data_IF_787025042469
#
_entry.id   IF_787025042469
#
_cell.length_a   1.000
_cell.length_b   1.000
_cell.length_c   1.000
_cell.angle_alpha   90.00
_cell.angle_beta   90.00
_cell.angle_gamma   90.00
#
_symmetry.space_group_name_H-M   'P 1'
#
loop_
_entity.id
_entity.type
_entity.pdbx_description
1 polymer ?
#
# COMPACT_ATOMS: atom_id res chain seq x y z
N UNK A 1 1.85 2.63 1.29
CA UNK A 1 3.21 1.25 1.89
C UNK A 1 2.30 0.13 1.16
N UNK A 2 3.19 -0.23 0.63
CA UNK A 2 3.02 -1.92 -0.12
C UNK A 2 4.48 -2.94 0.61
N UNK A 3 4.00 -4.32 0.93
CA UNK A 3 4.53 -5.48 0.97
C UNK A 3 5.83 -5.30 -0.43
N UNK A 4 7.40 -5.38 0.38
CA UNK A 4 8.51 -5.49 -0.80
C UNK A 4 9.61 -6.62 -0.04
N UNK A 5 10.24 -6.64 -0.67
CA UNK A 5 10.98 -7.64 -0.58
C UNK A 5 12.34 -6.96 -0.26
N UNK A 6 13.09 -7.25 0.38
CA UNK A 6 14.48 -6.31 0.52
C UNK A 6 15.90 -7.44 0.87
N UNK A 7 16.75 -7.20 0.25
CA UNK A 7 18.09 -7.21 1.05
C UNK A 7 19.13 -6.39 1.72
N UNK A 8 19.22 -6.98 3.33
CA UNK A 8 19.98 -5.81 3.92
C UNK A 8 21.46 -6.56 4.33
N UNK A 9 22.77 -5.45 3.90
CA UNK A 9 23.70 -6.39 4.25
C UNK A 9 24.04 -5.62 5.45
N UNK A 10 24.45 -6.20 6.44
CA UNK A 10 25.35 -5.28 7.84
C UNK A 10 26.64 -6.31 8.24
N UNK A 11 27.13 -4.66 8.17
CA UNK A 11 28.82 -5.06 8.40
C UNK A 11 29.47 -4.77 9.59
N UNK A 12 30.17 -4.81 9.82
CA UNK A 12 31.30 -4.91 11.02
C UNK A 12 30.91 -5.53 12.33
N UNK A 13 29.86 -4.67 13.39
CA UNK A 13 29.08 -5.50 14.41
C UNK A 13 27.84 -6.30 14.81
N UNK A 14 27.88 -7.43 14.29
CA UNK A 14 27.00 -8.41 13.75
C UNK A 14 26.18 -8.76 15.01
N UNK A 15 26.66 -8.82 15.96
CA UNK A 15 25.94 -9.18 17.38
C UNK A 15 24.67 -8.34 17.64
N UNK A 16 23.41 -9.83 17.31
CA UNK A 16 21.93 -9.53 18.18
C UNK A 16 21.27 -8.16 16.69
N UNK A 17 21.98 -8.36 15.15
CA UNK A 17 21.09 -7.93 14.10
C UNK A 17 20.68 -9.04 13.46
N UNK A 18 20.16 -10.13 13.81
CA UNK A 18 19.41 -10.78 13.16
C UNK A 18 17.55 -10.56 13.73
N UNK A 19 18.11 -11.07 14.92
CA UNK A 19 17.18 -10.14 15.81
C UNK A 19 16.21 -9.09 15.50
N UNK A 20 16.87 -7.63 15.00
CA UNK A 20 16.85 -6.77 14.54
C UNK A 20 16.00 -6.59 13.40
N UNK A 21 16.62 -7.68 12.48
CA UNK A 21 15.89 -7.66 11.42
C UNK A 21 14.78 -8.60 11.37
N UNK A 22 14.44 -10.00 11.92
CA UNK A 22 13.53 -10.29 12.98
C UNK A 22 12.24 -9.54 12.63
N UNK A 23 12.20 -8.74 13.46
CA UNK A 23 11.74 -7.67 13.97
C UNK A 23 10.73 -6.81 13.08
N UNK A 24 11.80 -6.66 12.12
CA UNK A 24 10.82 -5.77 11.24
C UNK A 24 10.51 -6.30 9.43
N UNK A 25 10.60 -7.81 9.71
CA UNK A 25 10.73 -8.97 9.00
C UNK A 25 9.23 -8.93 9.08
N UNK A 26 8.34 -9.40 8.11
CA UNK A 26 6.78 -10.21 7.84
C UNK A 26 7.16 -11.34 7.90
N UNK A 27 7.90 -12.29 7.26
CA UNK A 27 8.02 -13.61 7.53
C UNK A 27 9.85 -13.80 8.27
N UNK A 28 9.91 -15.09 8.28
CA UNK A 28 11.53 -15.62 8.80
C UNK A 28 12.50 -15.08 7.65
N UNK A 29 13.39 -14.09 7.75
CA UNK A 29 14.05 -13.83 7.27
C UNK A 29 15.24 -14.74 6.56
N UNK A 30 15.74 -15.04 5.73
CA UNK A 30 16.84 -15.89 5.31
C UNK A 30 17.81 -15.28 5.37
N UNK A 31 19.13 -15.81 6.27
CA UNK A 31 20.50 -14.96 6.86
C UNK A 31 21.44 -15.85 6.32
N UNK A 32 22.73 -15.31 5.78
CA UNK A 32 23.62 -15.48 5.56
C UNK A 32 24.80 -14.60 6.76
N UNK A 33 25.09 -15.55 7.44
CA UNK A 33 25.90 -14.96 8.42
C UNK A 33 27.69 -15.58 8.25
N UNK A 34 28.20 -14.42 8.00
CA UNK A 34 29.94 -14.49 7.69
C UNK A 34 30.64 -13.55 9.13
N UNK A 35 31.64 -14.19 8.83
CA UNK A 35 32.58 -13.27 10.07
C UNK A 35 33.04 -11.62 9.72
N UNK A 36 32.01 -10.71 10.90
CA UNK A 36 31.86 -9.29 9.96
C UNK A 36 30.72 -9.07 9.26
N UNK A 37 30.39 -9.67 8.63
CA UNK A 37 29.33 -9.37 7.58
C UNK A 37 27.83 -10.61 8.09
N UNK A 38 26.64 -9.67 7.79
CA UNK A 38 25.87 -10.69 7.80
C UNK A 38 24.96 -9.74 6.37
N UNK A 39 24.16 -10.66 5.39
CA UNK A 39 23.34 -10.59 4.81
C UNK A 39 22.29 -11.21 4.65
N UNK A 40 21.24 -10.37 4.78
CA UNK A 40 19.99 -10.67 5.02
C UNK A 40 18.40 -10.75 4.17
N UNK A 41 17.80 -11.38 3.54
CA UNK A 41 16.45 -11.37 2.66
C UNK A 41 15.03 -11.24 2.99
N UNK A 42 14.64 -10.81 3.08
CA UNK A 42 13.00 -10.61 3.82
C UNK A 42 12.18 -9.96 3.32
N UNK A 43 11.05 -10.39 3.68
CA UNK A 43 9.69 -9.60 3.59
C UNK A 43 9.48 -8.37 4.24
N UNK A 44 8.98 -6.82 3.84
CA UNK A 44 8.56 -5.65 4.97
C UNK A 44 7.38 -5.05 4.55
N UNK A 45 6.90 -4.55 5.95
CA UNK A 45 5.46 -3.43 5.05
C UNK A 45 6.82 -2.26 4.69
N UNK A 46 7.32 -2.20 6.01
CA UNK A 46 8.29 -0.76 6.30
C UNK A 46 8.84 -0.12 5.22
N UNK A 47 9.03 0.61 4.82
CA UNK A 47 9.53 1.45 3.51
C UNK A 47 11.20 1.45 3.82
N UNK A 48 11.85 1.86 2.64
CA UNK A 48 13.62 1.59 2.56
C UNK A 48 14.51 2.70 3.72
N UNK A 49 14.01 3.67 3.38
CA UNK A 49 13.60 4.88 4.47
C UNK A 49 13.75 4.60 6.17
N UNK A 50 12.20 4.06 6.30
CA UNK A 50 11.77 3.86 7.74
C UNK A 50 13.09 2.47 8.44
N UNK A 51 13.11 1.06 7.24
CA UNK A 51 14.65 0.83 7.47
C UNK A 51 15.98 0.98 7.55
N UNK A 52 16.06 2.29 7.06
CA UNK A 52 17.46 3.18 7.05
C UNK A 52 17.64 3.31 8.54
N UNK A 53 16.50 4.32 8.96
CA UNK A 53 16.12 4.57 10.03
C UNK A 53 16.42 3.73 11.68
N UNK A 54 15.48 2.81 11.27
CA UNK A 54 15.75 1.57 12.31
C UNK A 54 17.12 1.35 12.06
N UNK A 55 18.25 0.91 11.38
CA UNK A 55 19.19 0.39 11.30
C UNK A 55 20.36 1.39 12.07
N UNK A 56 19.80 2.22 11.58
CA UNK A 56 21.25 3.67 12.46
C UNK A 56 20.51 4.12 13.97
N UNK A 57 19.22 3.54 14.60
CA UNK A 57 19.10 3.53 15.74
C UNK A 57 19.57 2.74 16.36
N UNK A 58 20.00 1.51 15.62
CA UNK A 58 20.66 0.31 16.09
C UNK A 58 21.91 0.93 15.82
N UNK A 59 23.06 1.29 15.74
CA UNK A 59 24.00 2.19 15.29
C UNK A 59 24.89 1.12 14.68
N UNK A 60 24.02 0.54 13.57
CA UNK A 60 24.31 -0.25 12.57
C UNK A 60 25.07 0.46 11.41
N UNK A 61 26.50 -0.72 10.97
CA UNK A 61 26.76 -0.40 9.18
C UNK A 61 26.11 -0.76 8.36
N UNK A 62 25.50 -0.33 7.53
CA UNK A 62 24.63 -1.21 6.50
C UNK A 62 24.12 -0.67 5.44
N UNK A 63 23.78 -1.84 4.14
CA UNK A 63 23.34 -1.05 3.19
C UNK A 63 22.12 -2.10 2.79
N UNK A 64 20.98 -1.15 2.31
CA UNK A 64 19.28 -2.24 2.01
C UNK A 64 19.25 -1.91 0.59
N UNK A 65 18.67 -2.80 -0.14
CA UNK A 65 18.44 -2.91 -1.19
C UNK A 65 16.72 -3.25 -1.52
N UNK A 66 15.79 -2.75 -2.22
CA UNK A 66 14.68 -3.11 -2.78
C UNK A 66 15.11 -4.36 -3.67
N UNK A 67 14.29 -5.68 -3.44
CA UNK A 67 14.44 -6.24 -4.38
C UNK A 67 13.16 -6.58 -5.42
N UNK A 68 13.33 -5.90 -6.57
CA UNK A 68 12.08 -6.32 -7.71
C UNK A 68 13.21 -7.05 -8.92
N UNK A 69 12.29 -7.68 -9.38
CA UNK A 69 12.32 -8.94 -10.81
C UNK A 69 12.63 -7.83 -11.72
N UNK A 70 12.86 -6.68 -11.79
CA UNK A 70 12.97 -5.33 -13.37
C UNK A 70 14.00 -4.90 -12.67
N UNK A 71 14.34 -4.51 -11.58
CA UNK A 71 15.70 -3.95 -11.29
C UNK A 71 17.00 -4.50 -10.60
N UNK A 72 16.24 -5.59 -9.94
CA UNK A 72 17.76 -6.70 -8.96
C UNK A 72 18.39 -8.07 -10.27
N UNK A 73 19.87 -7.79 -10.20
CA UNK A 73 20.81 -8.46 -10.50
C UNK A 73 20.76 -9.34 -9.61
N UNK A 74 20.70 -10.45 -9.33
CA UNK A 74 21.66 -11.26 -8.21
C UNK A 74 22.60 -12.62 -9.09
N UNK A 75 23.66 -12.84 -8.63
CA UNK A 75 24.44 -13.35 -9.68
C UNK A 75 25.79 -14.11 -8.14
N UNK A 76 25.03 -15.48 -7.18
CA UNK A 76 25.91 -16.38 -6.60
C UNK A 76 26.05 -17.40 -7.31
N UNK A 77 27.49 -17.92 -7.28
CA UNK A 77 28.26 -18.56 -7.86
C UNK A 77 27.75 -20.13 -7.05
N UNK A 78 27.30 -20.05 -5.54
CA UNK A 78 27.43 -21.07 -4.73
C UNK A 78 26.22 -21.34 -4.78
N UNK A 79 24.89 -22.43 -5.28
CA UNK A 79 23.57 -22.69 -5.23
C UNK A 79 22.70 -22.96 -3.97
N UNK A 80 23.77 -23.36 -3.39
CA UNK A 80 22.92 -23.11 -1.94
C UNK A 80 22.85 -22.51 -1.29
N UNK A 81 23.69 -21.25 -1.30
CA UNK A 81 23.74 -19.69 -0.92
C UNK A 81 22.54 -19.20 -1.57
N UNK A 82 22.43 -19.29 -2.84
CA UNK A 82 21.47 -18.77 -3.48
C UNK A 82 20.59 -18.76 -3.39
N UNK A 83 19.83 -19.74 -3.33
CA UNK A 83 18.81 -20.67 -3.28
C UNK A 83 18.42 -20.47 -1.39
N UNK A 84 19.05 -20.50 -0.86
CA UNK A 84 18.97 -20.27 0.23
C UNK A 84 18.61 -18.68 1.21
N UNK A 85 19.52 -17.94 -0.02
CA UNK A 85 19.49 -16.45 0.32
C UNK A 85 17.81 -15.75 -0.52
N UNK A 86 17.79 -15.97 -1.63
CA UNK A 86 16.91 -15.67 -3.08
C UNK A 86 15.75 -16.55 -3.51
N UNK A 87 15.79 -18.20 -2.51
CA UNK A 87 14.81 -19.10 -3.55
C UNK A 87 13.81 -18.55 -3.15
N UNK A 88 13.25 -18.01 -2.60
CA UNK A 88 11.77 -17.51 -2.03
C UNK A 88 11.38 -16.26 -3.04
N UNK A 89 11.84 -15.80 -3.55
CA UNK A 89 12.22 -14.46 -4.28
C UNK A 89 10.89 -15.46 -5.85
N UNK A 90 11.24 -16.26 -6.15
CA UNK A 90 10.38 -17.01 -7.10
C UNK A 90 9.27 -17.57 -7.23
N UNK A 91 9.21 -17.37 -5.92
CA UNK A 91 7.84 -18.37 -4.66
C UNK A 91 6.86 -17.05 -4.46
N UNK A 92 7.64 -15.80 -4.45
CA UNK A 92 6.70 -14.99 -4.15
C UNK A 92 6.74 -13.52 -5.17
N UNK A 93 5.62 -13.16 -6.28
CA UNK A 93 5.04 -12.95 -6.73
C UNK A 93 4.52 -11.34 -6.42
N UNK A 94 4.94 -10.29 -7.54
CA UNK A 94 3.96 -8.83 -6.92
C UNK A 94 2.67 -8.98 -6.29
N UNK A 95 1.39 -9.89 -7.56
CA UNK A 95 0.48 -9.97 -7.06
C UNK A 95 -0.11 -10.24 -5.53
N UNK A 96 0.85 -11.18 -4.77
CA UNK A 96 1.00 -11.66 -3.86
C UNK A 96 1.20 -10.54 -2.72
N UNK A 97 2.42 -9.60 -2.90
CA UNK A 97 2.54 -8.88 -2.00
C UNK A 97 1.33 -8.00 -1.82
N UNK A 98 1.03 -7.66 -3.16
CA UNK A 98 -0.27 -6.43 -3.34
C UNK A 98 -1.65 -6.57 -2.69
N UNK A 99 -2.02 -8.34 -2.65
CA UNK A 99 -3.09 -9.32 -1.96
C UNK A 99 -2.84 -9.23 -0.67
N UNK A 100 -1.49 -9.39 0.06
CA UNK A 100 -1.33 -9.26 1.21
C UNK A 100 -1.00 -7.90 1.71
N UNK A 101 -0.80 -6.74 1.00
CA UNK A 101 -0.66 -5.68 1.69
C UNK A 101 -2.56 -5.23 1.80
N UNK A 102 -3.46 -5.51 0.83
CA UNK A 102 -4.33 -5.16 1.11
C UNK A 102 -5.21 -5.42 2.51
N UNK A 103 -4.79 -7.19 2.65
CA UNK A 103 -5.30 -8.20 4.11
C UNK A 103 -4.86 -7.34 4.97
N UNK A 104 -3.23 -6.75 4.88
CA UNK A 104 -2.90 -5.90 6.16
C UNK A 104 -3.61 -4.98 6.25
N UNK A 105 -3.89 -3.77 5.27
CA UNK A 105 -4.49 -3.05 6.03
C UNK A 105 -5.85 -2.80 5.91
N UNK A 106 -6.42 -3.72 5.56
CA UNK A 106 -8.31 -3.95 6.15
C UNK A 106 -7.86 -4.77 7.56
N UNK A 107 -6.97 -5.24 8.31
CA UNK A 107 -7.00 -5.52 9.29
C UNK A 107 -6.75 -4.51 10.40
N UNK A 108 -5.46 -3.71 10.09
CA UNK A 108 -5.20 -2.52 10.55
C UNK A 108 -6.29 -1.59 10.30
N UNK A 109 -7.30 -1.64 9.36
CA UNK A 109 -8.52 -0.52 9.51
C UNK A 109 -9.52 -1.30 9.96
N UNK A 110 -9.53 -2.35 10.31
CA UNK A 110 -10.60 -3.04 11.42
C UNK A 110 -10.29 -3.03 13.35
N UNK A 111 -9.27 -1.67 13.70
CA UNK A 111 -9.04 -0.91 14.29
C UNK A 111 -9.87 0.18 14.30
N UNK A 112 -11.40 0.18 14.60
CA UNK A 112 -12.00 0.99 14.33
C UNK A 112 -12.14 2.49 13.73
N UNK A 113 -13.32 2.63 12.97
CA UNK A 113 -13.03 3.71 11.90
C UNK A 113 -13.43 4.96 12.80
N UNK A 114 -12.33 5.65 13.64
CA UNK A 114 -12.06 7.15 14.02
C UNK A 114 -12.96 7.87 12.95
N UNK A 115 -14.08 8.39 13.21
CA UNK A 115 -14.91 9.28 12.26
C UNK A 115 -13.71 10.71 12.51
N UNK A 116 -13.52 11.36 10.98
CA UNK A 116 -13.24 12.77 11.20
C UNK A 116 -11.94 12.95 10.42
N UNK A 117 -11.82 13.68 9.22
CA UNK A 117 -11.08 14.43 8.90
C UNK A 117 -10.49 14.25 7.20
N UNK A 118 -11.07 14.07 6.39
CA UNK A 118 -10.77 14.45 4.70
C UNK A 118 -9.72 15.69 4.51
N UNK A 119 -8.86 15.56 3.63
CA UNK A 119 -8.20 16.67 3.10
C UNK A 119 -6.62 15.39 2.58
N UNK A 120 -5.98 15.43 1.69
CA UNK A 120 -6.42 15.87 0.25
C UNK A 120 -5.07 15.04 -0.22
N UNK A 121 -5.14 14.20 -1.37
CA UNK A 121 -4.32 14.43 -2.61
C UNK A 121 -5.49 13.63 -4.06
N UNK A 122 -5.78 15.12 -4.66
CA UNK A 122 -5.70 14.56 -6.51
C UNK A 122 -5.11 13.13 -7.26
N UNK A 123 -6.54 12.59 -7.11
CA UNK A 123 -6.18 11.94 -9.03
C UNK A 123 -7.56 11.92 -9.66
N UNK A 124 -7.02 11.48 -10.62
CA UNK A 124 -7.75 11.99 -12.18
C UNK A 124 -8.96 11.22 -11.95
N UNK A 125 -10.34 11.62 -11.90
CA UNK A 125 -11.37 10.98 -12.35
C UNK A 125 -11.60 10.35 -13.59
N UNK A 126 -11.04 9.24 -13.53
CA UNK A 126 -12.10 8.35 -14.60
C UNK A 126 -13.45 8.43 -14.44
N UNK A 127 -14.36 9.07 -15.29
CA UNK A 127 -15.46 9.39 -15.21
C UNK A 127 -16.16 7.77 -15.37
N UNK A 128 -16.79 7.61 -14.17
CA UNK A 128 -18.29 6.34 -13.99
C UNK A 128 -19.10 6.75 -14.61
N UNK A 129 -20.00 6.84 -15.51
CA UNK A 129 -21.01 7.29 -16.27
C UNK A 129 -22.23 6.73 -15.29
N UNK A 130 -22.60 8.06 -14.50
CA UNK A 130 -24.09 7.85 -13.66
C UNK A 130 -24.73 7.33 -14.73
N UNK A 131 -25.59 6.27 -13.64
CA UNK A 131 -26.94 5.58 -14.87
C UNK A 131 -27.82 6.67 -15.16
N UNK A 132 -28.06 6.99 -16.13
CA UNK A 132 -29.05 8.22 -16.43
C UNK A 132 -30.04 7.87 -15.78
N UNK A 133 -30.52 8.23 -14.46
CA UNK A 133 -31.77 8.54 -14.40
C UNK A 133 -33.05 8.72 -15.04
N UNK A 134 -34.35 8.41 -15.15
CA UNK A 134 -35.72 9.46 -16.22
C UNK A 134 -36.33 10.42 -14.93
N UNK A 135 -36.80 10.74 -15.68
CA UNK A 135 -37.84 11.80 -14.68
C UNK A 135 -38.83 11.31 -14.04
N UNK A 136 -38.98 9.99 -14.42
CA UNK A 136 -40.02 9.30 -13.81
C UNK A 136 -39.83 8.24 -12.30
N UNK A 137 -38.26 7.87 -13.06
CA UNK A 137 -37.22 7.60 -11.22
C UNK A 137 -37.24 8.23 -10.31
N UNK A 138 -36.99 10.05 -10.60
CA UNK A 138 -37.07 11.10 -9.61
C UNK A 138 -38.35 11.03 -9.17
N UNK A 139 -39.66 11.23 -9.50
CA UNK A 139 -40.27 11.15 -8.87
C UNK A 139 -40.96 9.82 -8.04
N UNK A 140 -40.35 8.85 -8.08
CA UNK A 140 -40.49 7.86 -7.58
C UNK A 140 -39.64 7.59 -6.39
N UNK A 141 -38.85 8.00 -5.93
CA UNK A 141 -37.99 8.80 -5.18
C UNK A 141 -38.45 8.89 -3.52
N UNK A 142 -38.23 8.84 -2.46
CA UNK A 142 -38.43 8.81 -0.86
C UNK A 142 -37.47 10.41 -0.63
N UNK A 143 -38.43 11.37 0.10
CA UNK A 143 -37.82 12.62 0.39
C UNK A 143 -36.46 12.56 0.35
N UNK A 144 -36.00 11.28 1.43
CA UNK A 144 -34.53 11.35 1.65
C UNK A 144 -33.71 11.00 0.44
N UNK A 145 -33.99 10.25 0.10
CA UNK A 145 -33.38 9.81 -1.55
C UNK A 145 -33.18 10.92 -2.26
N UNK A 146 -34.12 11.59 -2.21
CA UNK A 146 -33.81 13.41 -3.02
C UNK A 146 -33.19 13.98 -2.63
N UNK A 147 -32.94 14.27 -0.97
CA UNK A 147 -32.39 15.12 -0.70
C UNK A 147 -31.12 14.18 -0.49
N UNK A 148 -30.62 13.73 -0.08
CA UNK A 148 -29.25 12.61 -0.72
C UNK A 148 -28.54 13.42 -1.97
N UNK A 149 -29.50 13.00 -3.32
CA UNK A 149 -29.20 13.40 -4.13
C UNK A 149 -28.76 14.69 -4.35
N UNK A 150 -29.83 15.44 -4.38
CA UNK A 150 -29.47 16.87 -4.23
C UNK A 150 -28.25 17.27 -3.46
N UNK A 151 -27.75 16.68 -2.48
CA UNK A 151 -26.81 17.34 -1.75
C UNK A 151 -25.78 16.79 -2.26
N UNK A 152 -25.73 15.95 -3.51
CA UNK A 152 -24.48 14.94 -3.62
C UNK A 152 -24.31 16.01 -5.01
N UNK A 153 -25.58 16.69 -5.72
CA UNK A 153 -25.02 17.30 -6.94
C UNK A 153 -24.67 18.86 -6.12
N UNK A 154 -25.21 19.58 -5.14
CA UNK A 154 -24.80 20.56 -4.70
C UNK A 154 -23.16 20.84 -3.67
N UNK A 155 -22.87 19.14 -3.54
CA UNK A 155 -21.45 19.08 -3.00
C UNK A 155 -20.58 19.05 -4.31
N UNK A 156 -20.64 19.05 -5.60
CA UNK A 156 -19.90 19.79 -6.33
C UNK A 156 -20.12 20.81 -7.04
N UNK A 157 -20.27 21.53 -6.35
CA UNK A 157 -20.36 22.91 -6.59
C UNK A 157 -21.03 23.34 -8.02
N UNK A 158 -21.99 24.67 -8.39
CA UNK A 158 -22.64 25.14 -9.47
C UNK A 158 -22.03 25.67 -10.25
N UNK A 159 -20.29 25.93 -10.53
CA UNK A 159 -20.03 26.02 -11.38
C UNK A 159 -19.59 24.38 -11.86
N UNK A 160 -19.52 23.08 -11.51
CA UNK A 160 -19.20 21.80 -12.07
C UNK A 160 -20.59 21.21 -12.67
N UNK A 161 -21.75 21.71 -12.55
CA UNK A 161 -22.69 21.19 -12.74
C UNK A 161 -23.28 20.93 -14.49
N UNK A 162 -23.73 19.81 -14.73
CA UNK A 162 -23.60 19.29 -15.89
C UNK A 162 -24.94 20.14 -16.52
N UNK A 163 -25.37 19.57 -17.80
CA UNK A 163 -26.81 19.90 -18.13
C UNK A 163 -27.94 19.17 -17.94
N UNK A 164 -27.39 17.96 -17.34
CA UNK A 164 -27.88 16.96 -16.62
C UNK A 164 -28.69 17.32 -15.58
N UNK A 165 -27.82 17.60 -14.51
CA UNK A 165 -28.09 18.12 -12.99
C UNK A 165 -28.55 19.32 -12.95
N UNK A 166 -28.25 20.73 -13.84
CA UNK A 166 -29.52 21.22 -14.25
C UNK A 166 -30.96 21.41 -14.56
N UNK A 167 -30.98 19.85 -15.31
CA UNK A 167 -32.05 19.54 -15.87
C UNK A 167 -33.27 18.69 -14.35
N UNK A 168 -32.30 18.29 -13.59
CA UNK A 168 -33.07 17.21 -12.23
C UNK A 168 -32.83 18.47 -11.09
N UNK A 169 -32.77 18.97 -11.02
CA UNK A 169 -32.34 20.58 -9.26
C UNK A 169 -33.95 20.75 -9.57
N UNK A 170 -34.85 21.27 -10.47
CA UNK A 170 -35.90 21.69 -10.18
C UNK A 170 -36.79 20.17 -9.82
N UNK A 171 -36.96 19.38 -10.57
CA UNK A 171 -37.56 18.41 -10.17
C UNK A 171 -37.33 17.40 -8.48
N UNK A 172 -36.11 17.59 -7.77
CA UNK A 172 -35.44 17.56 -6.69
C UNK A 172 -36.42 18.33 -5.79
N UNK A 173 -36.51 19.67 -6.14
CA UNK A 173 -36.40 20.66 -5.39
C UNK A 173 -38.49 20.90 -5.36
N UNK A 174 -39.19 20.10 -5.61
CA UNK A 174 -41.15 19.38 -5.29
C UNK A 174 -40.98 19.00 -4.93
#
# INVERSE_FOLDING_TARGET
MKFKNYCVIIMGDTNGAVKEIEKISDTKPNILDAKGIIIATFTSFVDVKELSAWFMMNNRSFMVFDLDQNSSGVHITKPDVHEGLFGFLSKVNENQLDSRTIEFLKTMGSVRPQKDIEDAVIEDKKETPRPLLTESDIEKMSKKEKEDLMNLIMDNGLENLTEYDKKILPLLAK
#
